data_IF_531769755815
#
_entry.id   IF_531769755815
#
_cell.length_a   1.000
_cell.length_b   1.000
_cell.length_c   1.000
_cell.angle_alpha   90.00
_cell.angle_beta   90.00
_cell.angle_gamma   90.00
#
_symmetry.space_group_name_H-M   'P 1'
#
loop_
_entity.id
_entity.type
_entity.pdbx_description
1 polymer ?
#
# COMPACT_ATOMS: atom_id res chain seq x y z
N UNK A 1 0.63 -7.53 21.53
CA UNK A 1 0.48 -7.90 20.37
C UNK A 1 -0.19 -7.28 19.36
N UNK A 2 0.78 -7.56 17.95
CA UNK A 2 0.67 -6.43 17.20
C UNK A 2 -0.55 -6.51 16.25
N UNK A 3 -1.65 -5.68 16.14
CA UNK A 3 -2.85 -6.02 15.66
C UNK A 3 -2.10 -5.80 14.12
N UNK A 4 -2.67 -6.95 12.90
CA UNK A 4 -2.25 -6.57 11.95
C UNK A 4 -3.74 -6.64 11.14
N UNK A 5 -3.81 -5.82 10.13
CA UNK A 5 -5.10 -5.53 9.44
C UNK A 5 -5.07 -5.91 8.45
N UNK A 6 -5.75 -6.69 7.53
CA UNK A 6 -5.75 -7.20 6.25
C UNK A 6 -6.46 -6.06 4.98
N UNK A 7 -5.85 -5.98 4.07
CA UNK A 7 -5.93 -4.58 3.23
C UNK A 7 -5.37 -4.71 2.18
N UNK A 8 -6.10 -3.48 1.06
CA UNK A 8 -5.30 -4.09 -0.29
C UNK A 8 -5.00 -2.03 -0.85
N UNK A 9 -3.45 -2.38 -1.18
CA UNK A 9 -3.70 -1.07 -1.97
C UNK A 9 -3.72 -1.14 -3.46
N UNK A 10 -5.00 -0.28 -3.74
CA UNK A 10 -5.43 -0.20 -5.11
C UNK A 10 -5.14 0.92 -5.70
N UNK A 11 -4.49 0.35 -7.23
CA UNK A 11 -3.82 1.68 -7.80
C UNK A 11 -5.08 1.66 -9.35
N UNK A 12 -5.66 3.29 -9.14
CA UNK A 12 -6.37 3.48 -10.42
C UNK A 12 -5.92 4.33 -11.31
N UNK A 13 -6.31 4.00 -12.26
CA UNK A 13 -6.28 5.31 -13.89
C UNK A 13 -7.55 6.13 -13.68
N UNK A 14 -8.79 6.05 -12.83
CA UNK A 14 -9.67 6.81 -12.68
C UNK A 14 -10.50 5.99 -11.81
N UNK A 15 -11.85 6.71 -11.53
CA UNK A 15 -13.29 5.78 -10.65
C UNK A 15 -13.48 5.08 -11.03
N UNK A 16 -13.37 4.53 -11.85
CA UNK A 16 -13.86 2.90 -12.27
C UNK A 16 -13.14 1.79 -13.05
N UNK A 17 -11.65 2.37 -12.80
CA UNK A 17 -10.79 1.70 -13.66
C UNK A 17 -9.47 1.24 -12.61
N UNK A 18 -9.85 0.07 -11.75
CA UNK A 18 -8.72 -0.30 -11.15
C UNK A 18 -7.67 -0.99 -11.96
N UNK A 19 -6.22 -0.66 -11.84
CA UNK A 19 -4.96 -1.04 -12.74
C UNK A 19 -4.61 -2.33 -11.91
N UNK A 20 -4.55 -2.27 -10.31
CA UNK A 20 -3.81 -2.78 -9.62
C UNK A 20 -4.38 -3.10 -8.37
N UNK A 21 -4.55 -4.54 -7.57
CA UNK A 21 -4.88 -4.79 -6.34
C UNK A 21 -3.72 -5.23 -6.01
N UNK A 22 -3.01 -4.73 -4.74
CA UNK A 22 -1.87 -5.69 -3.89
C UNK A 22 -2.38 -5.75 -2.76
N UNK A 23 -2.45 -7.13 -2.16
CA UNK A 23 -2.79 -7.49 -0.69
C UNK A 23 -1.47 -6.91 0.09
N UNK A 24 -1.90 -6.17 1.25
CA UNK A 24 -0.92 -5.76 2.34
C UNK A 24 -1.62 -6.06 3.47
N UNK A 25 -1.16 -6.09 4.53
CA UNK A 25 -1.03 -6.41 6.24
C UNK A 25 -0.28 -5.16 6.42
N UNK A 26 -1.29 -4.56 7.56
CA UNK A 26 -1.25 -3.21 7.69
C UNK A 26 -0.99 -3.37 9.25
N UNK A 27 0.35 -2.84 9.86
CA UNK A 27 0.28 -2.46 11.28
C UNK A 27 0.36 -0.77 11.32
N UNK A 28 -0.56 -0.55 12.22
CA UNK A 28 -0.86 1.26 12.50
C UNK A 28 0.62 1.48 13.76
N UNK A 29 1.43 2.75 12.91
CA UNK A 29 2.82 2.82 13.64
C UNK A 29 1.51 4.13 14.95
N UNK A 30 2.29 4.50 15.92
CA UNK A 30 1.52 5.01 17.45
C UNK A 30 1.92 6.47 16.48
N UNK A 31 1.87 6.69 15.56
CA UNK A 31 1.80 8.68 15.08
C UNK A 31 1.07 8.68 13.91
N UNK A 32 0.19 9.32 13.87
CA UNK A 32 -0.54 10.78 13.24
C UNK A 32 -0.81 10.41 11.28
N UNK A 33 -1.38 9.01 10.90
CA UNK A 33 -1.04 9.00 9.40
C UNK A 33 0.05 8.03 8.54
N UNK A 34 0.66 7.44 9.21
CA UNK A 34 1.54 6.77 8.74
C UNK A 34 1.29 5.32 9.07
N UNK A 35 1.48 4.31 8.00
CA UNK A 35 1.78 2.43 8.73
C UNK A 35 2.94 2.19 8.01
N UNK A 36 3.10 1.07 8.89
CA UNK A 36 4.17 -0.48 7.75
C UNK A 36 3.02 -1.20 7.37
N UNK A 37 3.17 -1.28 5.96
CA UNK A 37 2.44 -2.48 5.03
C UNK A 37 3.31 -3.83 4.79
N UNK A 38 3.17 -5.07 4.99
CA UNK A 38 3.67 -6.10 4.56
C UNK A 38 3.15 -6.51 3.41
N UNK A 39 3.61 -7.25 2.52
CA UNK A 39 3.02 -7.60 1.03
C UNK A 39 2.77 -8.95 1.26
N UNK A 40 1.52 -9.43 1.41
CA UNK A 40 0.99 -10.48 1.44
C UNK A 40 -0.38 -11.13 0.83
N UNK A 41 -0.24 -12.68 0.54
CA UNK A 41 1.29 -13.06 0.23
C UNK A 41 2.62 -12.93 -0.78
N UNK A 42 3.61 -13.11 -0.40
CA UNK A 42 4.57 -13.08 -1.06
C UNK A 42 4.20 -13.15 -2.24
N UNK A 43 4.44 -11.87 -3.17
CA UNK A 43 4.43 -11.88 -4.64
C UNK A 43 6.32 -12.69 -5.01
N UNK A 44 5.87 -12.97 -6.19
CA UNK A 44 7.17 -13.42 -7.12
C UNK A 44 8.47 -12.10 -7.61
N UNK A 45 9.61 -12.44 -7.61
CA UNK A 45 10.41 -11.94 -8.23
C UNK A 45 10.04 -10.80 -9.14
N UNK A 46 9.32 -11.17 -10.30
CA UNK A 46 8.75 -10.52 -11.42
C UNK A 46 8.07 -9.31 -10.87
N UNK A 47 6.78 -9.95 -10.30
CA UNK A 47 5.74 -8.83 -9.89
C UNK A 47 6.13 -8.20 -9.09
N UNK A 48 7.48 -8.11 -7.90
CA UNK A 48 8.37 -7.38 -6.76
C UNK A 48 9.11 -6.20 -7.62
N UNK A 49 9.79 -7.05 -8.77
CA UNK A 49 10.04 -5.77 -9.45
C UNK A 49 9.16 -4.30 -10.05
N UNK A 50 7.96 -5.37 -10.98
CA UNK A 50 6.96 -4.31 -11.21
C UNK A 50 6.40 -3.44 -10.29
N UNK A 51 5.97 -3.87 -9.41
CA UNK A 51 5.78 -3.14 -7.94
C UNK A 51 6.39 -2.27 -7.54
N UNK A 52 7.86 -1.82 -7.78
CA UNK A 52 9.23 -1.54 -7.21
C UNK A 52 8.84 -0.26 -8.22
N UNK A 53 8.61 -0.45 -9.54
CA UNK A 53 9.00 0.68 -10.52
C UNK A 53 7.96 1.27 -10.72
N UNK A 54 6.47 1.01 -10.07
CA UNK A 54 5.22 1.63 -9.96
C UNK A 54 5.62 2.52 -8.64
N UNK A 55 5.63 1.70 -7.78
CA UNK A 55 6.09 2.76 -6.32
C UNK A 55 7.06 3.87 -6.69
N UNK A 56 8.58 3.51 -7.16
CA UNK A 56 9.47 4.33 -7.49
C UNK A 56 8.95 5.65 -8.78
N UNK A 57 7.65 5.50 -9.41
CA UNK A 57 7.25 6.42 -9.93
C UNK A 57 6.40 7.83 -9.59
N UNK A 58 5.96 7.23 -7.93
CA UNK A 58 5.50 8.07 -7.57
C UNK A 58 4.04 8.38 -7.03
N UNK A 59 3.26 6.94 -7.59
CA UNK A 59 2.00 7.08 -7.60
C UNK A 59 0.99 7.68 -5.97
N UNK A 60 0.06 7.66 -5.98
CA UNK A 60 -1.40 7.18 -5.17
C UNK A 60 -1.94 6.05 -5.25
N UNK A 61 -2.23 5.41 -4.07
CA UNK A 61 -2.93 4.12 -3.61
C UNK A 61 -3.89 4.54 -3.16
N UNK A 62 -5.11 4.15 -3.67
CA UNK A 62 -6.39 4.05 -2.22
C UNK A 62 -5.78 2.49 -1.39
N UNK A 63 -5.84 2.90 -0.05
CA UNK A 63 -5.28 1.91 0.98
C UNK A 63 -6.89 1.17 1.20
N UNK A 64 -7.34 0.22 1.42
CA UNK A 64 -8.52 0.06 1.13
C UNK A 64 -8.66 -1.19 2.13
N UNK A 65 -9.06 -1.29 3.59
CA UNK A 65 -9.97 -2.31 4.35
C UNK A 65 -11.04 -2.53 4.46
N UNK A 66 -11.43 -3.67 5.10
CA UNK A 66 -13.26 -4.07 5.19
C UNK A 66 -13.70 -2.51 5.77
N UNK A 67 -13.33 -1.63 7.17
CA UNK A 67 -14.08 -0.75 7.76
C UNK A 67 -13.36 0.51 6.86
N UNK A 68 -12.75 1.35 6.51
CA UNK A 68 -11.89 2.09 5.48
C UNK A 68 -11.46 2.37 4.51
N UNK A 69 -11.68 3.58 3.66
CA UNK A 69 -10.76 3.83 2.22
C UNK A 69 -10.03 4.84 2.67
N UNK A 70 -8.82 4.82 1.94
CA UNK A 70 -7.92 6.15 2.38
C UNK A 70 -6.61 5.74 1.03
N UNK A 71 -6.69 7.71 0.48
CA UNK A 71 -5.81 7.70 -0.26
C UNK A 71 -4.25 7.92 0.77
N UNK A 72 -2.79 6.63 0.26
CA UNK A 72 -1.87 6.79 0.56
C UNK A 72 -0.89 7.09 -0.65
N UNK A 73 0.08 7.69 -0.26
CA UNK A 73 1.59 6.78 -1.16
C UNK A 73 2.13 5.67 -0.78
N UNK A 74 2.77 5.19 -1.02
CA UNK A 74 3.70 4.38 -0.62
C UNK A 74 5.15 4.25 -0.66
N UNK A 75 5.98 4.11 -0.20
CA UNK A 75 7.58 4.18 -0.06
C UNK A 75 8.10 2.41 0.51
N UNK A 76 9.09 1.82 -0.76
CA UNK A 76 10.08 0.84 -0.22
C UNK A 76 10.57 1.32 1.61
N UNK A 77 9.94 0.44 2.16
CA UNK A 77 11.06 0.53 3.58
C UNK A 77 11.73 -1.10 3.58
N UNK A 78 12.72 -1.14 4.19
CA UNK A 78 13.38 -2.04 4.18
C UNK A 78 13.78 -3.31 3.32
N UNK A 79 12.90 -2.92 2.10
CA UNK A 79 13.11 -4.27 1.06
C UNK A 79 11.37 -4.38 0.60
N UNK A 80 11.53 -4.52 -0.96
CA UNK A 80 9.58 -4.47 -1.41
C UNK A 80 8.47 -5.14 -1.20
N UNK A 81 9.11 -6.05 0.12
CA UNK A 81 8.13 -6.74 0.52
C UNK A 81 7.81 -6.20 1.79
N UNK A 82 7.87 -4.87 1.88
CA UNK A 82 8.06 -4.16 3.23
C UNK A 82 7.69 -2.76 2.72
N UNK A 83 6.59 -2.12 3.04
CA UNK A 83 6.18 -0.65 2.40
C UNK A 83 5.84 0.27 3.45
N UNK A 84 6.43 1.69 3.48
CA UNK A 84 5.37 2.82 4.21
C UNK A 84 4.77 3.16 3.61
N UNK A 85 3.22 3.75 4.20
CA UNK A 85 2.04 4.05 3.69
C UNK A 85 2.32 5.69 4.67
N UNK A 86 1.99 6.39 3.80
CA UNK A 86 1.53 7.88 4.59
C UNK A 86 0.33 8.21 3.79
N UNK A 87 -0.39 8.69 4.53
CA UNK A 87 -1.35 9.88 4.36
C UNK A 87 -1.14 10.97 3.11
N UNK A 88 -2.05 10.99 1.81
CA UNK A 88 -1.91 12.22 1.71
C UNK A 88 -2.96 13.22 1.55
N UNK A 89 -2.27 14.23 2.26
CA UNK A 89 -3.47 15.36 2.26
C UNK A 89 -3.89 15.88 1.45
N UNK A 90 -4.99 16.44 1.26
CA UNK A 90 -5.65 17.30 -0.01
C UNK A 90 -5.93 16.99 -1.18
N UNK A 91 -6.35 15.37 -1.19
CA UNK A 91 -6.82 14.46 -2.56
C UNK A 91 -8.10 14.54 -2.38
#
# INVERSE_FOLDING_TARGET
>A
MDHYETAHLEWWANQATCLAQIPVRVTATADTGVWEAVIAPTLDHGALKDLKQLIDSGPCFTLRSEASAVVVQAEDFNGLDRLRLAVVPGL
#
